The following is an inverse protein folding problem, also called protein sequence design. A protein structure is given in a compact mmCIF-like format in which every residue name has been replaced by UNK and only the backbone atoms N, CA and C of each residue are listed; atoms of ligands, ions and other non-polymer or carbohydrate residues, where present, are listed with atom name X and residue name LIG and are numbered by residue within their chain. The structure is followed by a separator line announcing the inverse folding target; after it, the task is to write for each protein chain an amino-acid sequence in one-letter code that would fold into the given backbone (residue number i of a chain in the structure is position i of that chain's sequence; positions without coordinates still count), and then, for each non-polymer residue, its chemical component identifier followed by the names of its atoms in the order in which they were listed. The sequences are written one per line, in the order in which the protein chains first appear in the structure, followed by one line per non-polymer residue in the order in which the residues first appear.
data_IF_325135824305
#
_entry.id   IF_325135824305
#
_cell.length_a   1.000
_cell.length_b   1.000
_cell.length_c   1.000
_cell.angle_alpha   90.00
_cell.angle_beta   90.00
_cell.angle_gamma   90.00
#
_symmetry.space_group_name_H-M   'P 1'
#
loop_
_entity.id
_entity.type
_entity.pdbx_description
1 polymer ?
#
# COMPACT_ATOMS: atom_id res chain seq x y z
N UNK A 1 21.99 -14.43 -81.22
CA UNK A 1 20.50 -14.50 -80.70
C UNK A 1 21.23 -13.53 -79.36
N UNK A 2 21.08 -12.41 -79.17
CA UNK A 2 21.10 -10.98 -77.95
C UNK A 2 19.75 -10.99 -77.75
N UNK A 3 19.21 -10.91 -76.15
CA UNK A 3 18.83 -9.30 -75.67
C UNK A 3 19.80 -9.04 -74.24
N UNK A 4 19.33 -7.49 -73.62
CA UNK A 4 19.33 -6.62 -74.67
C UNK A 4 19.49 -5.65 -73.20
N UNK A 5 20.67 -5.10 -73.48
CA UNK A 5 20.97 -3.80 -72.19
C UNK A 5 19.85 -2.34 -72.09
N UNK A 6 19.06 -2.20 -71.64
CA UNK A 6 18.16 -0.84 -71.17
C UNK A 6 17.31 -0.86 -69.74
N UNK A 7 17.92 -0.32 -68.67
CA UNK A 7 17.46 0.79 -68.61
C UNK A 7 16.03 0.76 -67.26
N UNK A 8 15.35 1.90 -66.35
CA UNK A 8 16.13 2.79 -65.96
C UNK A 8 16.10 3.26 -64.50
N UNK A 9 16.70 4.27 -63.67
CA UNK A 9 16.54 5.17 -62.79
C UNK A 9 15.48 4.98 -61.90
N UNK A 10 15.87 5.55 -60.38
CA UNK A 10 15.55 6.64 -59.15
C UNK A 10 13.91 6.68 -59.75
N UNK A 11 13.68 6.72 -58.33
CA UNK A 11 11.95 7.21 -58.44
C UNK A 11 11.84 7.31 -56.72
N UNK A 12 11.90 8.41 -56.23
CA UNK A 12 11.50 8.84 -54.65
C UNK A 12 9.91 7.73 -54.23
N UNK A 13 10.48 7.33 -53.12
CA UNK A 13 9.29 7.47 -51.90
C UNK A 13 9.16 7.40 -50.46
N UNK A 14 9.37 8.76 -49.50
CA UNK A 14 9.02 8.78 -48.33
C UNK A 14 9.37 7.92 -47.35
N UNK A 15 9.69 8.85 -46.21
CA UNK A 15 10.06 8.27 -44.68
C UNK A 15 9.45 7.54 -43.93
N UNK A 16 10.46 7.04 -43.59
CA UNK A 16 10.28 6.03 -41.81
C UNK A 16 11.56 6.66 -41.26
N UNK A 17 11.79 7.64 -40.25
CA UNK A 17 12.99 7.81 -39.64
C UNK A 17 13.60 6.97 -38.57
N UNK A 18 14.07 5.70 -38.58
CA UNK A 18 14.21 4.65 -37.74
C UNK A 18 15.24 5.23 -36.78
N UNK A 19 15.53 6.12 -36.03
CA UNK A 19 15.80 6.75 -34.89
C UNK A 19 17.00 5.53 -34.33
N UNK A 20 18.47 5.09 -34.62
CA UNK A 20 19.39 4.63 -33.99
C UNK A 20 19.55 5.15 -32.38
N UNK A 21 19.47 4.43 -31.61
CA UNK A 21 19.34 4.66 -30.08
C UNK A 21 19.97 4.37 -29.62
N UNK A 22 21.26 5.04 -29.61
CA UNK A 22 22.52 5.28 -28.83
C UNK A 22 21.92 4.79 -27.47
N UNK A 23 22.35 3.75 -26.48
CA UNK A 23 22.37 3.53 -25.37
C UNK A 23 23.23 4.65 -24.74
N UNK A 24 22.87 5.98 -23.65
CA UNK A 24 23.37 6.88 -22.91
C UNK A 24 23.72 6.37 -21.79
N UNK A 25 24.88 5.73 -21.19
CA UNK A 25 24.85 5.46 -19.97
C UNK A 25 24.57 6.85 -19.05
N UNK A 26 23.17 6.88 -18.61
CA UNK A 26 22.98 7.88 -17.71
C UNK A 26 23.65 7.68 -15.96
N UNK A 27 24.56 8.74 -16.02
CA UNK A 27 24.83 8.67 -14.51
C UNK A 27 24.24 8.76 -13.74
N UNK A 28 23.67 7.93 -12.85
CA UNK A 28 23.38 7.58 -11.99
C UNK A 28 23.20 8.10 -10.75
N UNK A 29 23.25 9.35 -10.62
CA UNK A 29 22.94 10.41 -9.01
C UNK A 29 22.07 9.92 -8.78
N UNK A 30 21.19 8.92 -8.27
CA UNK A 30 20.17 8.65 -6.99
C UNK A 30 20.57 9.39 -6.23
N UNK A 31 19.89 9.90 -5.58
CA UNK A 31 19.67 10.57 -4.01
C UNK A 31 19.42 9.13 -3.03
N UNK A 32 20.58 9.27 -2.07
CA UNK A 32 21.13 8.12 -1.26
C UNK A 32 18.97 7.53 -1.37
N UNK A 33 18.49 6.59 -1.48
CA UNK A 33 17.00 5.96 -1.41
C UNK A 33 17.88 5.83 0.34
N UNK A 34 16.91 6.32 1.02
CA UNK A 34 16.99 6.10 2.75
C UNK A 34 17.16 4.94 2.93
N UNK A 35 18.00 4.76 3.28
CA UNK A 35 18.57 3.46 4.19
C UNK A 35 17.75 3.15 5.02
N UNK A 36 16.56 2.13 4.70
CA UNK A 36 15.66 1.42 5.69
C UNK A 36 16.90 1.58 7.30
N UNK A 37 16.60 2.12 7.68
CA UNK A 37 17.10 2.42 9.38
C UNK A 37 16.69 1.13 9.97
N UNK A 38 17.89 0.15 9.75
CA UNK A 38 17.53 -1.17 9.99
C UNK A 38 17.32 -1.01 11.29
N UNK A 39 16.65 -2.44 11.65
CA UNK A 39 15.99 -3.04 12.86
C UNK A 39 14.86 -1.72 13.64
N UNK A 40 14.84 -0.92 13.57
CA UNK A 40 13.77 0.20 14.38
C UNK A 40 12.70 0.00 13.35
N UNK A 41 12.63 0.17 12.05
CA UNK A 41 11.48 -0.19 11.32
C UNK A 41 9.95 -1.37 11.24
N UNK A 42 11.17 -2.93 11.48
CA UNK A 42 10.67 -3.92 12.24
C UNK A 42 10.22 -4.08 13.36
N UNK A 43 10.61 -3.43 14.19
CA UNK A 43 10.11 -3.03 15.59
C UNK A 43 8.94 -1.98 15.97
N UNK A 44 9.09 -1.15 14.84
CA UNK A 44 8.07 -0.25 15.07
C UNK A 44 6.56 -1.15 14.27
N UNK A 45 6.55 -1.71 13.13
CA UNK A 45 5.81 -2.71 12.69
C UNK A 45 5.32 -3.93 13.56
N UNK A 46 6.07 -4.16 14.29
CA UNK A 46 5.78 -5.00 15.10
C UNK A 46 5.22 -4.67 16.57
N UNK A 47 5.14 -3.44 17.08
CA UNK A 47 4.44 -3.16 17.66
C UNK A 47 3.30 -2.43 17.02
N UNK A 48 2.83 -1.84 16.05
CA UNK A 48 1.83 -1.33 15.69
C UNK A 48 0.87 -2.23 15.17
N UNK A 49 1.56 -3.52 14.72
CA UNK A 49 0.43 -4.51 14.93
C UNK A 49 0.09 -5.48 16.10
N UNK A 50 0.99 -4.98 17.35
CA UNK A 50 0.20 -5.84 18.08
C UNK A 50 -1.14 -4.38 19.16
N UNK A 51 -0.71 -3.40 18.75
CA UNK A 51 -2.14 -2.69 19.38
C UNK A 51 -2.81 -2.69 18.09
N UNK A 52 -2.93 -3.28 16.77
CA UNK A 52 -4.22 -3.29 15.64
C UNK A 52 -4.72 -4.19 16.30
N UNK A 53 -4.05 -5.38 16.77
CA UNK A 53 -4.94 -6.84 17.25
C UNK A 53 -5.23 -6.26 18.47
N UNK A 54 -4.63 -5.92 19.68
CA UNK A 54 -5.55 -5.40 20.56
C UNK A 54 -6.85 -4.48 20.81
N UNK A 55 -6.91 -3.41 19.59
CA UNK A 55 -8.22 -3.06 19.10
C UNK A 55 -9.11 -3.74 18.49
N UNK A 56 -8.47 -5.08 18.11
CA UNK A 56 -9.36 -5.42 16.85
C UNK A 56 -9.96 -6.43 18.14
N UNK A 57 -9.54 -6.67 19.19
CA UNK A 57 -10.00 -7.55 20.22
C UNK A 57 -11.10 -6.28 21.16
N UNK A 58 -11.16 -5.20 21.32
CA UNK A 58 -11.86 -4.10 21.85
C UNK A 58 -13.22 -3.99 21.30
N UNK A 59 -13.00 -3.62 20.13
CA UNK A 59 -13.87 -3.26 18.86
C UNK A 59 -14.79 -3.46 18.79
N UNK A 60 -15.35 -5.50 18.86
CA UNK A 60 -16.20 -5.99 18.85
C UNK A 60 -17.45 -5.52 20.08
N UNK A 61 -16.54 -5.74 21.51
CA UNK A 61 -17.24 -5.71 22.99
C UNK A 61 -18.00 -4.09 22.65
N UNK A 62 -17.39 -2.88 22.25
CA UNK A 62 -18.11 -1.30 21.82
C UNK A 62 -19.13 -1.99 21.61
N UNK A 63 -18.44 -2.21 20.01
CA UNK A 63 -19.93 -2.19 18.91
C UNK A 63 -20.68 -2.88 19.36
N UNK A 64 -21.17 -4.23 20.24
CA UNK A 64 -22.35 -4.76 20.79
C UNK A 64 -23.13 -4.03 21.87
N UNK A 65 -21.96 -3.16 22.77
CA UNK A 65 -22.60 -2.21 23.63
C UNK A 65 -23.25 -1.02 23.06
N UNK A 66 -22.94 -0.62 21.89
CA UNK A 66 -23.24 0.55 21.17
C UNK A 66 -24.74 0.04 20.75
N UNK A 67 -25.37 -1.46 20.39
CA UNK A 67 -26.22 -1.66 19.81
C UNK A 67 -27.17 -2.00 20.89
N UNK A 68 -26.76 -2.27 22.13
CA UNK A 68 -27.56 -2.71 23.36
C UNK A 68 -27.57 -1.58 24.20
N UNK A 69 -26.85 -0.12 23.39
CA UNK A 69 -27.94 1.00 24.28
C UNK A 69 -29.32 1.41 23.68
N UNK A 70 -29.49 0.79 22.25
CA UNK A 70 -30.68 1.24 21.75
C UNK A 70 -32.08 0.97 22.29
N UNK A 71 -31.28 -0.01 23.26
CA UNK A 71 -32.76 -0.42 24.07
C UNK A 71 -32.30 -0.30 25.34
N UNK A 72 -31.83 0.40 25.96
CA UNK A 72 -31.43 0.85 27.58
C UNK A 72 -32.00 2.16 27.81
N UNK A 73 -32.83 2.11 28.89
CA UNK A 73 -34.37 3.18 28.79
C UNK A 73 -33.54 4.47 29.56
N UNK A 74 -32.39 4.90 29.99
CA UNK A 74 -32.58 5.89 30.97
C UNK A 74 -30.66 5.90 30.66
N UNK A 75 -29.78 7.32 30.81
CA UNK A 75 -28.77 7.64 30.89
C UNK A 75 -27.98 6.70 31.53
N UNK A 76 -28.39 6.35 32.98
CA UNK A 76 -27.37 5.40 33.44
C UNK A 76 -27.14 4.25 33.11
N UNK A 77 -27.92 3.54 32.86
CA UNK A 77 -28.21 2.41 32.03
C UNK A 77 -27.19 2.47 30.58
N UNK A 78 -27.20 3.46 29.74
CA UNK A 78 -26.27 3.60 29.03
C UNK A 78 -24.66 3.54 29.29
N UNK A 79 -24.45 4.41 30.24
CA UNK A 79 -23.31 4.81 30.64
C UNK A 79 -22.72 3.64 30.71
N UNK A 80 -24.02 2.54 31.39
CA UNK A 80 -22.99 1.43 32.59
C UNK A 80 -22.53 0.43 31.04
N UNK A 81 -23.54 0.38 30.49
CA UNK A 81 -23.15 -0.45 28.98
C UNK A 81 -21.48 -0.01 28.61
N UNK A 82 -21.53 1.15 28.20
CA UNK A 82 -20.29 1.86 27.63
C UNK A 82 -19.03 1.48 28.64
N UNK A 83 -19.35 1.93 29.94
CA UNK A 83 -18.33 1.44 31.18
C UNK A 83 -17.92 0.24 31.16
N UNK A 84 -18.51 -1.35 31.03
CA UNK A 84 -17.81 -1.89 30.75
C UNK A 84 -17.38 -2.73 29.63
N UNK A 85 -18.25 -2.21 28.69
CA UNK A 85 -17.26 -2.22 27.28
C UNK A 85 -15.76 -2.04 27.20
N UNK A 86 -15.79 -0.35 27.90
CA UNK A 86 -14.64 -0.16 27.78
C UNK A 86 -13.66 -0.91 29.16
N UNK A 87 -13.93 -1.14 30.17
CA UNK A 87 -13.19 -1.93 31.13
C UNK A 87 -12.88 -3.28 31.06
N UNK A 88 -13.50 -4.12 30.30
CA UNK A 88 -13.16 -5.51 29.45
C UNK A 88 -11.54 -5.75 28.77
N UNK A 89 -11.09 -4.92 29.08
CA UNK A 89 -9.33 -5.05 28.41
C UNK A 89 -8.50 -5.82 29.44
N UNK A 90 -9.17 -6.94 30.22
CA UNK A 90 -8.47 -8.31 30.67
C UNK A 90 -7.65 -9.19 29.92
N UNK A 91 -6.73 -8.46 28.98
CA UNK A 91 -5.66 -9.06 28.16
C UNK A 91 -4.66 -9.07 29.20
N UNK A 92 -4.74 -10.38 29.92
CA UNK A 92 -3.08 -10.90 30.20
C UNK A 92 -2.55 -11.09 29.20
N UNK A 93 -1.42 -10.69 29.52
CA UNK A 93 0.06 -10.90 28.41
C UNK A 93 0.25 -12.71 28.15
N UNK A 94 -1.16 -12.91 27.81
CA UNK A 94 -0.13 -14.38 27.28
C UNK A 94 1.03 -14.60 26.42
N UNK A 95 2.13 -15.30 27.07
CA UNK A 95 3.17 -15.21 26.30
C UNK A 95 3.45 -15.79 24.56
#
# INVERSE_FOLDING_TARGET
MAPSAHRPTNNVDNQSAASASTCIESNLNTPPTPEISGNNDISVLMTALKELRKLMKEAPQLIAALQSMKYANNTAEKLQLLMNACASSDFLDDP
#
